data_IF_775783441451
#
_entry.id   IF_775783441451
#
_cell.length_a   1.000
_cell.length_b   1.000
_cell.length_c   1.000
_cell.angle_alpha   90.00
_cell.angle_beta   90.00
_cell.angle_gamma   90.00
#
_symmetry.space_group_name_H-M   'P 1'
#
loop_
_entity.id
_entity.type
_entity.pdbx_description
1 polymer ?
#
# COMPACT_ATOMS: atom_id res chain seq x y z
N UNK A 1 -21.85 11.64 0.35
CA UNK A 1 -20.78 11.54 -1.03
C UNK A 1 -20.07 10.81 -0.81
N UNK A 2 -19.64 10.24 -2.31
CA UNK A 2 -18.86 9.09 -2.48
C UNK A 2 -17.29 9.14 -1.89
N UNK A 3 -16.66 8.18 -0.61
CA UNK A 3 -15.85 7.93 0.11
C UNK A 3 -14.79 8.30 -1.10
N UNK A 4 -14.37 8.22 -2.57
CA UNK A 4 -13.04 8.48 -3.32
C UNK A 4 -13.24 9.44 -3.92
N UNK A 5 -14.15 10.49 -3.55
CA UNK A 5 -14.08 11.64 -4.43
C UNK A 5 -14.28 12.74 -2.98
N UNK A 6 -13.36 13.55 -3.48
CA UNK A 6 -12.48 14.79 -2.72
C UNK A 6 -14.04 15.75 -3.03
N UNK A 7 -14.36 16.39 -2.07
CA UNK A 7 -15.73 17.60 -1.82
C UNK A 7 -15.06 19.12 -1.62
N UNK A 8 -15.98 20.00 -1.95
CA UNK A 8 -15.58 21.32 -1.65
C UNK A 8 -14.90 21.76 -0.63
N UNK A 9 -14.99 20.75 0.68
CA UNK A 9 -14.40 21.01 2.07
C UNK A 9 -12.87 20.36 1.97
N UNK A 10 -12.90 19.98 0.80
CA UNK A 10 -11.44 18.58 1.25
C UNK A 10 -11.62 17.40 2.20
N UNK A 11 -13.04 16.79 1.98
CA UNK A 11 -12.99 15.56 2.61
C UNK A 11 -13.66 14.70 1.48
N UNK A 12 -12.68 13.48 1.90
CA UNK A 12 -12.83 12.14 1.02
C UNK A 12 -11.90 12.18 0.18
N UNK A 13 -11.90 11.39 -0.89
CA UNK A 13 -10.69 11.63 -1.75
C UNK A 13 -9.46 10.40 -1.24
N UNK A 14 -7.97 10.65 -1.79
CA UNK A 14 -6.97 9.95 -1.16
C UNK A 14 -5.40 10.91 -1.76
N UNK A 15 -4.79 11.14 -0.81
CA UNK A 15 -3.78 11.75 -0.79
C UNK A 15 -2.45 10.79 -0.13
N UNK A 16 -1.14 11.45 -0.36
CA UNK A 16 -0.27 11.10 -0.06
C UNK A 16 0.60 11.45 1.32
N UNK A 17 1.22 10.74 1.73
CA UNK A 17 1.83 11.23 3.22
C UNK A 17 2.87 10.29 3.55
N UNK A 18 4.20 11.31 3.54
CA UNK A 18 5.42 10.99 4.31
C UNK A 18 5.12 10.78 5.38
N UNK A 19 4.61 11.44 6.39
CA UNK A 19 4.32 11.27 7.92
C UNK A 19 3.41 10.63 8.33
N UNK A 20 3.31 9.73 8.04
CA UNK A 20 2.57 8.25 7.84
C UNK A 20 3.37 6.95 7.67
N UNK A 21 3.54 6.05 8.90
CA UNK A 21 4.48 5.11 7.71
C UNK A 21 3.46 3.99 7.14
N UNK A 22 2.38 3.74 7.25
CA UNK A 22 1.31 2.70 6.53
C UNK A 22 -0.23 3.43 6.51
N UNK A 23 -0.34 3.01 5.13
CA UNK A 23 -1.38 3.63 4.47
C UNK A 23 -2.67 3.84 5.55
N UNK A 24 -3.62 4.30 5.44
CA UNK A 24 -4.48 4.61 6.80
C UNK A 24 -6.08 4.82 5.63
N UNK A 25 -6.65 3.63 5.89
CA UNK A 25 -7.77 3.60 5.01
C UNK A 25 -9.69 3.70 6.13
N UNK A 26 -10.35 4.26 5.49
CA UNK A 26 -11.24 4.76 6.03
C UNK A 26 -12.03 3.09 6.10
N UNK A 27 -12.84 2.92 7.57
CA UNK A 27 -12.84 1.38 8.21
C UNK A 27 -13.82 0.68 7.22
N UNK A 28 -14.66 1.06 6.48
CA UNK A 28 -15.45 0.55 5.69
C UNK A 28 -14.78 -0.07 4.54
N UNK A 29 -13.30 0.87 3.56
CA UNK A 29 -12.92 0.33 2.92
C UNK A 29 -11.63 -0.66 3.46
N UNK A 30 -10.89 -0.15 5.02
CA UNK A 30 -10.33 -1.12 5.33
C UNK A 30 -11.01 -2.35 5.85
N UNK A 31 -11.88 -2.76 6.34
CA UNK A 31 -12.64 -4.04 6.19
C UNK A 31 -12.79 -4.68 4.52
N UNK A 32 -13.18 -3.86 3.28
CA UNK A 32 -13.65 -4.40 2.37
C UNK A 32 -12.08 -5.19 1.77
N UNK A 33 -10.86 -4.49 1.89
CA UNK A 33 -9.17 -4.35 1.89
C UNK A 33 -9.21 -6.15 2.02
N UNK A 34 -9.04 -5.44 3.55
CA UNK A 34 -8.57 -7.04 4.80
C UNK A 34 -9.38 -8.09 4.45
N UNK A 35 -10.28 -8.00 4.30
CA UNK A 35 -11.28 -9.25 3.41
C UNK A 35 -11.31 -9.81 2.33
N UNK A 36 -11.08 -9.18 1.14
CA UNK A 36 -10.55 -9.37 0.32
C UNK A 36 -9.62 -9.58 0.07
N UNK A 37 -8.24 -9.54 0.94
CA UNK A 37 -6.92 -9.86 0.76
C UNK A 37 -6.66 -11.17 1.81
N UNK A 38 -7.43 -11.65 2.20
CA UNK A 38 -7.71 -12.85 3.39
C UNK A 38 -8.53 -13.83 2.82
N UNK A 39 -9.57 -13.70 1.87
CA UNK A 39 -10.18 -14.45 0.72
C UNK A 39 -9.05 -14.72 -0.27
N UNK A 40 -8.13 -13.89 -1.28
CA UNK A 40 -7.32 -14.00 -1.85
C UNK A 40 -5.80 -14.66 -1.59
N UNK A 41 -5.90 -15.28 -0.02
CA UNK A 41 -4.48 -15.87 0.62
C UNK A 41 -4.48 -17.61 -0.06
N UNK A 42 -3.36 -17.72 -0.54
CA UNK A 42 -2.99 -19.49 -0.75
C UNK A 42 -2.99 -20.04 0.98
N UNK A 43 -4.48 -21.10 0.75
CA UNK A 43 -4.44 -22.25 1.64
C UNK A 43 -3.94 -22.07 3.04
N UNK A 44 -2.11 -22.30 2.38
CA UNK A 44 -1.27 -22.86 3.03
C UNK A 44 -1.05 -22.02 4.49
N UNK A 45 -1.42 -20.78 4.67
CA UNK A 45 -0.94 -19.24 4.95
C UNK A 45 -1.38 -19.80 6.24
N UNK A 46 -0.77 -19.71 7.47
CA UNK A 46 -2.01 -20.13 8.71
C UNK A 46 -2.25 -18.57 9.54
N UNK A 47 -3.65 -18.50 9.20
CA UNK A 47 -4.42 -17.29 9.91
C UNK A 47 -3.86 -17.09 11.01
N UNK A 48 -3.66 -15.95 11.83
CA UNK A 48 -3.34 -15.85 13.33
C UNK A 48 -5.20 -15.40 13.85
N UNK A 49 -5.46 -15.90 14.52
CA UNK A 49 -7.16 -16.38 14.23
C UNK A 49 -7.79 -14.97 15.45
N UNK A 50 -6.61 -14.05 16.01
CA UNK A 50 -6.81 -13.05 17.01
C UNK A 50 -6.54 -11.70 16.39
N UNK A 51 -5.56 -11.71 15.62
CA UNK A 51 -5.11 -10.09 14.61
C UNK A 51 -5.19 -10.46 13.18
N UNK A 52 -6.23 -10.23 13.01
CA UNK A 52 -6.83 -10.73 11.40
C UNK A 52 -5.83 -10.21 9.73
N UNK A 53 -5.09 -9.13 10.31
CA UNK A 53 -4.10 -8.95 9.63
C UNK A 53 -2.82 -9.67 9.88
N UNK A 54 -2.48 -10.44 10.47
CA UNK A 54 -1.38 -11.44 10.97
C UNK A 54 -1.40 -12.67 10.31
N UNK A 55 -0.19 -12.72 9.57
CA UNK A 55 -0.07 -14.03 8.92
C UNK A 55 1.38 -14.48 9.55
N UNK A 56 1.50 -16.10 10.02
CA UNK A 56 2.99 -16.55 10.47
C UNK A 56 4.00 -16.85 8.70
N UNK A 57 4.65 -17.08 9.38
CA UNK A 57 5.85 -17.03 7.86
C UNK A 57 5.81 -18.32 7.60
N UNK A 58 5.22 -18.19 6.09
CA UNK A 58 5.05 -19.65 5.60
C UNK A 58 5.58 -19.02 3.60
N UNK A 59 5.81 -17.89 3.62
CA UNK A 59 6.61 -17.31 2.56
C UNK A 59 7.61 -17.12 2.82
N UNK A 60 8.60 -17.95 1.63
CA UNK A 60 9.73 -17.71 1.03
C UNK A 60 9.83 -16.03 0.79
N UNK A 61 11.19 -15.00 2.03
CA UNK A 61 11.57 -13.81 1.30
C UNK A 61 11.86 -13.72 -0.39
N UNK A 62 11.22 -13.63 -0.81
CA UNK A 62 11.48 -13.03 -2.01
C UNK A 62 12.05 -11.43 -2.23
N UNK A 63 13.35 -11.19 -3.47
CA UNK A 63 13.43 -9.79 -3.88
C UNK A 63 11.93 -8.85 -3.96
N UNK A 64 10.87 -9.84 -4.08
CA UNK A 64 9.69 -8.46 -4.36
C UNK A 64 8.64 -8.74 -3.27
N UNK A 65 9.52 -9.25 -1.96
CA UNK A 65 8.67 -9.39 -0.64
C UNK A 65 7.83 -10.61 -0.64
N UNK A 66 7.52 -11.16 0.62
CA UNK A 66 6.12 -12.35 0.42
C UNK A 66 5.27 -12.48 -0.11
N UNK A 67 4.94 -13.65 -0.69
CA UNK A 67 4.33 -13.88 -1.70
C UNK A 67 2.95 -14.24 -1.33
N UNK A 68 2.50 -12.95 -1.85
CA UNK A 68 0.90 -12.38 -1.21
C UNK A 68 0.38 -12.22 -2.68
N UNK A 69 -0.99 -11.91 -2.31
CA UNK A 69 -2.01 -11.60 -3.78
C UNK A 69 -1.28 -9.80 -3.57
N UNK A 70 -1.04 -9.46 -4.57
CA UNK A 70 -0.85 -8.37 -5.43
C UNK A 70 -2.54 -7.37 -4.88
N UNK A 71 -2.44 -5.92 -4.56
CA UNK A 71 -3.18 -5.17 -4.49
C UNK A 71 -3.00 -4.01 -5.68
N UNK A 72 -3.90 -3.85 -6.51
CA UNK A 72 -4.12 -2.60 -7.12
C UNK A 72 -4.99 -1.48 -7.55
N UNK A 73 -4.45 -0.70 -7.49
CA UNK A 73 -4.98 0.64 -7.20
C UNK A 73 -5.14 1.71 -8.57
N UNK A 74 -6.74 1.24 -8.72
CA UNK A 74 -7.14 1.50 -9.94
C UNK A 74 -7.57 3.00 -10.20
N UNK A 75 -6.95 4.02 -11.07
CA UNK A 75 -7.01 4.98 -11.36
C UNK A 75 -8.05 5.64 -12.67
N UNK A 76 -7.75 6.81 -13.38
CA UNK A 76 -8.60 6.96 -14.25
C UNK A 76 -9.11 6.32 -15.41
N UNK A 77 -8.94 4.78 -14.92
CA UNK A 77 -9.25 3.75 -16.00
C UNK A 77 -8.95 2.67 -15.55
N UNK A 78 -9.42 1.53 -16.04
CA UNK A 78 -8.66 0.02 -15.97
C UNK A 78 -7.74 -0.66 -16.07
N UNK A 79 -6.93 0.64 -17.44
CA UNK A 79 -5.58 0.22 -17.88
C UNK A 79 -4.67 1.09 -17.08
N UNK A 80 -4.61 2.03 -16.38
CA UNK A 80 -3.97 3.16 -15.25
C UNK A 80 -4.11 2.08 -13.79
N UNK A 81 -3.51 1.42 -13.43
CA UNK A 81 -3.09 0.48 -12.13
C UNK A 81 -1.37 0.85 -11.61
N UNK A 82 -1.78 1.31 -10.19
CA UNK A 82 -0.55 1.22 -9.53
C UNK A 82 -0.86 -0.04 -8.59
N UNK A 83 0.48 -0.79 -9.06
CA UNK A 83 0.27 -2.20 -8.11
C UNK A 83 0.88 -2.68 -7.17
N UNK A 84 1.04 -2.52 -5.67
CA UNK A 84 1.40 -2.81 -4.41
C UNK A 84 1.34 -4.63 -4.28
N UNK A 85 2.80 -4.83 -4.09
CA UNK A 85 3.17 -5.93 -4.24
C UNK A 85 3.71 -6.58 -2.76
N UNK A 86 4.23 -7.38 -2.62
CA UNK A 86 4.57 -7.95 -1.41
C UNK A 86 5.30 -7.40 -0.67
N UNK A 87 6.31 -6.56 -0.89
CA UNK A 87 7.14 -5.94 -0.54
C UNK A 87 6.68 -4.76 0.28
N UNK A 88 5.57 -3.91 -0.50
CA UNK A 88 4.63 -2.74 -0.25
C UNK A 88 3.60 -3.10 0.64
N UNK A 89 2.87 -4.55 0.25
CA UNK A 89 1.79 -4.54 1.40
C UNK A 89 2.27 -5.73 2.82
N UNK A 90 3.36 -6.03 2.80
CA UNK A 90 3.33 -6.85 4.01
C UNK A 90 4.68 -6.04 5.15
N UNK A 91 4.22 -6.07 6.26
CA UNK A 91 5.34 -5.70 6.80
C UNK A 91 5.52 -6.56 7.85
N UNK A 92 7.07 -6.88 8.51
CA UNK A 92 7.22 -7.52 9.40
C UNK A 92 7.58 -7.22 10.63
N UNK A 93 6.47 -7.84 11.92
CA UNK A 93 6.61 -7.59 13.21
C UNK A 93 7.39 -8.09 13.96
N UNK A 94 7.69 -9.58 13.45
CA UNK A 94 8.72 -10.13 14.36
C UNK A 94 9.05 -11.06 13.69
N UNK A 95 9.64 -12.22 14.40
CA UNK A 95 10.44 -13.33 13.60
C UNK A 95 9.27 -14.34 12.28
N UNK A 96 8.11 -14.21 13.90
CA UNK A 96 7.05 -15.04 13.12
C UNK A 96 6.07 -14.48 13.14
N UNK A 97 5.66 -13.37 12.57
CA UNK A 97 4.69 -12.66 12.09
C UNK A 97 5.33 -11.66 11.29
N UNK A 98 4.27 -11.38 10.33
CA UNK A 98 4.25 -10.36 9.24
C UNK A 98 3.04 -10.16 9.29
N UNK A 99 2.71 -8.69 9.37
CA UNK A 99 0.94 -7.92 9.11
C UNK A 99 0.93 -7.61 8.01
N UNK A 100 -0.64 -7.37 7.42
CA UNK A 100 -0.94 -6.73 6.12
C UNK A 100 -0.93 -4.63 6.67
N UNK A 101 0.62 -4.47 6.03
CA UNK A 101 0.45 -2.97 6.23
C UNK A 101 -0.25 -1.95 5.90
N UNK A 102 -1.14 -2.08 5.93
CA UNK A 102 -2.31 -0.84 6.64
C UNK A 102 -3.45 -1.18 7.91
N UNK A 103 -4.00 0.29 7.86
CA UNK A 103 -4.07 0.57 9.07
C UNK A 103 -6.09 1.49 8.95
N UNK A 104 -6.60 0.94 10.31
CA UNK A 104 -8.36 1.99 9.96
C UNK A 104 -7.91 3.20 10.54
N UNK A 105 -8.32 3.93 9.83
CA UNK A 105 -8.19 5.39 9.60
C UNK A 105 -9.57 5.79 10.64
N UNK A 106 -10.45 5.05 10.98
CA UNK A 106 -11.65 5.58 11.76
C UNK A 106 -12.67 5.62 10.51
N UNK A 107 -13.76 6.02 11.16
CA UNK A 107 -15.29 6.04 10.21
C UNK A 107 -15.45 7.28 9.47
N UNK A 108 -14.72 8.04 9.98
CA UNK A 108 -14.67 9.60 9.58
C UNK A 108 -13.93 10.43 9.56
N UNK A 109 -12.69 9.91 8.93
CA UNK A 109 -11.41 10.96 8.41
C UNK A 109 -11.66 11.59 7.68
N UNK A 110 -11.02 12.43 7.75
CA UNK A 110 -11.31 13.55 6.85
C UNK A 110 -10.79 13.38 5.23
N UNK A 111 -9.53 12.72 5.35
CA UNK A 111 -9.08 11.68 4.06
C UNK A 111 -9.70 10.52 4.07
N UNK A 112 -10.15 9.74 3.07
CA UNK A 112 -10.53 8.21 3.05
C UNK A 112 -9.46 7.43 3.16
N UNK A 113 -8.63 7.72 2.04
CA UNK A 113 -7.30 6.86 1.47
C UNK A 113 -5.96 7.96 1.76
N UNK A 114 -5.12 7.54 2.90
CA UNK A 114 -3.86 8.15 2.96
C UNK A 114 -2.85 6.86 2.60
N UNK A 115 -1.90 7.61 1.39
CA UNK A 115 -0.92 6.58 1.16
C UNK A 115 0.19 6.84 1.84
N UNK A 116 0.94 6.14 2.71
CA UNK A 116 1.92 6.26 3.58
C UNK A 116 3.18 5.47 3.22
N UNK A 117 4.31 6.03 3.97
CA UNK A 117 5.51 5.49 3.36
C UNK A 117 6.29 4.07 2.68
N UNK A 118 5.44 3.22 3.93
CA UNK A 118 5.71 1.77 3.34
C UNK A 118 5.14 1.83 1.98
N UNK A 119 3.76 2.02 1.77
CA UNK A 119 3.42 1.81 0.31
C UNK A 119 4.57 2.51 -1.00
N UNK A 120 4.74 3.57 -0.42
CA UNK A 120 5.56 4.57 -1.60
C UNK A 120 7.18 3.69 -1.70
N UNK A 121 7.68 3.40 -0.58
CA UNK A 121 9.20 2.80 -0.42
C UNK A 121 9.49 2.00 -1.63
N UNK A 122 10.63 2.35 -2.42
CA UNK A 122 11.21 1.93 -3.69
C UNK A 122 10.44 1.83 -4.73
N UNK A 123 9.19 2.96 -5.20
CA UNK A 123 8.80 3.54 -5.75
C UNK A 123 9.17 4.92 -6.53
N UNK A 124 8.70 5.39 -7.57
CA UNK A 124 9.31 6.85 -7.67
C UNK A 124 7.81 7.58 -8.21
N UNK A 125 7.88 8.64 -7.48
CA UNK A 125 6.19 9.30 -7.77
C UNK A 125 7.10 10.52 -7.71
N UNK A 126 6.31 10.89 -8.89
CA UNK A 126 6.63 12.65 -9.72
C UNK A 126 5.42 13.23 -9.54
N UNK A 127 5.45 14.45 -9.07
CA UNK A 127 4.60 15.77 -8.88
C UNK A 127 4.87 16.44 -9.96
N UNK A 128 4.07 16.69 -11.16
CA UNK A 128 3.82 17.34 -11.79
C UNK A 128 3.04 18.35 -11.79
N UNK A 129 3.29 19.54 -10.72
CA UNK A 129 2.82 20.65 -10.55
C UNK A 129 2.53 21.38 -12.10
N UNK A 130 2.89 21.58 -12.60
CA UNK A 130 3.36 22.60 -13.80
C UNK A 130 1.59 21.98 -14.07
N UNK A 131 1.62 20.56 -14.73
CA UNK A 131 0.58 20.16 -15.40
C UNK A 131 -0.25 19.35 -14.53
N UNK A 132 -0.48 19.63 -13.81
CA UNK A 132 -1.85 18.64 -12.76
C UNK A 132 -1.53 17.40 -12.50
N UNK A 133 -0.50 17.01 -13.04
CA UNK A 133 0.38 15.12 -13.24
C UNK A 133 0.06 14.74 -12.23
N UNK A 134 0.14 13.42 -11.82
CA UNK A 134 0.73 12.34 -10.84
C UNK A 134 1.71 11.07 -11.71
N UNK A 135 2.53 11.23 -11.91
CA UNK A 135 3.53 9.93 -12.03
C UNK A 135 3.95 9.02 -11.07
N UNK A 136 4.08 8.03 -11.91
CA UNK A 136 4.74 6.65 -10.50
C UNK A 136 5.19 5.60 -11.72
N UNK A 137 5.77 5.43 -11.13
CA UNK A 137 6.63 3.52 -10.74
C UNK A 137 5.54 2.92 -10.38
N UNK A 138 5.44 1.35 -10.97
CA UNK A 138 5.48 -0.18 -10.32
C UNK A 138 6.71 0.07 -9.16
N UNK A 139 6.51 -1.10 -8.66
CA UNK A 139 7.91 -1.17 -7.28
C UNK A 139 9.53 -1.22 -8.45
N UNK A 140 10.19 -0.59 -8.08
CA UNK A 140 11.74 -0.95 -8.79
C UNK A 140 12.44 -1.93 -8.41
N UNK A 141 11.67 -2.71 -7.60
CA UNK A 141 12.16 -4.25 -7.38
C UNK A 141 11.88 -5.24 -8.31
N UNK A 142 11.42 -4.58 -9.25
CA UNK A 142 10.09 -5.54 -10.19
C UNK A 142 11.35 -5.10 -11.64
N UNK A 143 12.23 -4.23 -11.77
CA UNK A 143 13.32 -3.38 -12.48
C UNK A 143 14.56 -3.88 -11.93
N UNK A 144 14.61 -4.81 -10.49
CA UNK A 144 15.66 -4.92 -9.82
C UNK A 144 16.73 -3.63 -9.60
N UNK A 145 16.26 -2.53 -9.44
CA UNK A 145 17.05 -1.45 -8.53
C UNK A 145 16.03 -1.10 -7.26
N UNK A 146 16.37 -0.26 -6.66
CA UNK A 146 15.91 0.56 -5.85
C UNK A 146 16.16 1.53 -5.65
N UNK A 147 15.30 2.91 -4.74
CA UNK A 147 15.68 4.29 -4.24
C UNK A 147 16.69 4.86 -3.74
N UNK A 148 17.61 3.58 -3.24
CA UNK A 148 19.24 3.45 -2.57
C UNK A 148 20.17 3.52 -3.20
N UNK A 149 19.59 2.54 -4.86
CA UNK A 149 21.06 2.80 -5.42
C UNK A 149 21.12 4.08 -6.44
N UNK A 150 20.48 4.62 -6.22
CA UNK A 150 21.14 6.42 -6.73
C UNK A 150 22.12 6.98 -6.39
N UNK A 151 22.92 6.92 -7.41
CA UNK A 151 24.33 7.33 -7.03
C UNK A 151 24.33 9.04 -6.05
N UNK A 152 24.26 8.64 -5.16
CA UNK A 152 24.60 10.15 -4.03
C UNK A 152 25.84 10.42 -3.98
N UNK A 153 26.29 11.59 -4.73
CA UNK A 153 28.03 12.16 -4.40
C UNK A 153 27.30 13.55 -3.11
N UNK A 154 27.73 13.36 -1.89
CA UNK A 154 27.88 14.63 -1.43
C UNK A 154 28.92 15.39 -1.80
N UNK A 155 28.54 16.52 -2.47
CA UNK A 155 28.88 17.71 -2.71
C UNK A 155 29.72 18.43 -1.37
#
# INVERSE_FOLDING_TARGET
MPLLSIDSEGIGGTKFSAAVPYTALETSIYKALLQAFVNAMPTKVTRLRHLGHALTPGTLEARLGPSVPQIDLVLQNSKVLWSIIGANSIVRVSNDVSCLGFVDGGVTPKTSIVIGGHQLDNNLVQFDIATSRLGFSNSLLLQRTMCSNFNFTST
#
